data_IF_204156334414
#
_entry.id   IF_204156334414
#
_cell.length_a   1.000
_cell.length_b   1.000
_cell.length_c   1.000
_cell.angle_alpha   90.00
_cell.angle_beta   90.00
_cell.angle_gamma   90.00
#
_symmetry.space_group_name_H-M   'P 1'
#
loop_
_entity.id
_entity.type
_entity.pdbx_description
1 polymer ?
#
# COMPACT_ATOMS: atom_id res chain seq x y z
N UNK A 1 -0.90 -41.34 31.51
CA UNK A 1 -2.05 -40.72 31.33
C UNK A 1 -1.28 -39.29 31.03
N UNK A 2 -0.83 -38.55 29.71
CA UNK A 2 -0.37 -37.15 29.89
C UNK A 2 -1.40 -36.67 29.17
N UNK A 3 -1.50 -35.93 30.23
CA UNK A 3 -2.76 -34.64 29.35
C UNK A 3 -1.80 -33.62 28.79
N UNK A 4 -2.24 -33.45 27.19
CA UNK A 4 -1.95 -32.19 26.40
C UNK A 4 -2.40 -31.05 27.16
N UNK A 5 -1.79 -30.61 27.83
CA UNK A 5 -2.07 -29.15 28.18
C UNK A 5 -1.94 -28.40 26.66
N UNK A 6 -3.42 -27.67 26.20
CA UNK A 6 -3.93 -26.95 25.08
C UNK A 6 -3.50 -25.57 25.69
N UNK A 7 -2.08 -25.27 25.45
CA UNK A 7 -2.11 -23.55 25.98
C UNK A 7 -2.47 -22.88 24.98
N UNK A 8 -4.20 -22.40 25.51
CA UNK A 8 -4.89 -21.23 24.86
C UNK A 8 -3.87 -19.78 25.06
N UNK A 9 -3.58 -19.92 23.75
CA UNK A 9 -2.97 -18.44 23.27
C UNK A 9 -4.20 -17.26 23.82
N UNK A 10 -2.66 -16.42 24.69
CA UNK A 10 -3.89 -15.14 24.79
C UNK A 10 -3.96 -14.06 23.91
N UNK A 11 -5.20 -13.23 23.66
CA UNK A 11 -5.69 -12.67 22.70
C UNK A 11 -4.58 -12.15 21.63
N UNK A 12 -3.41 -11.39 22.66
CA UNK A 12 -3.10 -10.42 22.74
C UNK A 12 -1.93 -11.18 21.32
N UNK A 13 -1.21 -12.56 21.78
CA UNK A 13 -0.28 -13.58 21.32
C UNK A 13 -1.36 -13.88 19.98
N UNK A 14 -1.89 -13.81 19.40
CA UNK A 14 -2.88 -13.99 18.06
C UNK A 14 -2.73 -12.99 17.23
N UNK A 15 -3.13 -11.93 17.81
CA UNK A 15 -2.95 -10.43 17.05
C UNK A 15 -1.38 -10.17 16.35
N UNK A 16 -0.30 -10.49 17.24
CA UNK A 16 1.17 -10.41 17.26
C UNK A 16 1.48 -11.34 16.03
N UNK A 17 1.06 -12.70 16.21
CA UNK A 17 1.05 -13.28 15.25
C UNK A 17 0.30 -13.35 13.61
N UNK A 18 -0.90 -12.41 13.44
CA UNK A 18 -1.19 -11.75 12.28
C UNK A 18 -0.85 -10.86 11.70
N UNK A 19 0.11 -9.80 12.45
CA UNK A 19 1.05 -9.00 12.34
C UNK A 19 2.27 -9.59 11.52
N UNK A 20 2.66 -10.61 11.78
CA UNK A 20 4.11 -11.41 11.68
C UNK A 20 3.63 -11.75 10.60
N UNK A 21 2.85 -12.74 10.19
CA UNK A 21 2.60 -13.37 8.73
C UNK A 21 2.04 -12.29 8.11
N UNK A 22 1.12 -11.01 8.11
CA UNK A 22 1.03 -9.93 7.27
C UNK A 22 2.72 -9.77 6.60
N UNK A 23 3.45 -9.27 7.57
CA UNK A 23 4.65 -8.56 7.18
C UNK A 23 5.24 -9.61 6.20
N UNK A 24 5.50 -10.97 6.85
CA UNK A 24 6.22 -12.24 5.72
C UNK A 24 5.50 -12.26 4.64
N UNK A 25 4.21 -11.75 4.47
CA UNK A 25 3.69 -12.25 3.42
C UNK A 25 3.93 -10.81 2.25
N UNK A 26 3.93 -9.81 2.90
CA UNK A 26 4.11 -8.54 2.01
C UNK A 26 5.63 -8.87 1.52
N UNK A 27 6.25 -9.39 1.98
CA UNK A 27 7.88 -9.56 1.98
C UNK A 27 8.11 -10.06 0.87
N UNK A 28 7.14 -11.71 1.10
CA UNK A 28 7.15 -12.99 -0.05
C UNK A 28 6.37 -12.22 -1.11
N UNK A 29 5.57 -11.39 -1.11
CA UNK A 29 4.88 -11.18 -2.50
C UNK A 29 5.50 -9.94 -3.06
N UNK A 30 6.84 -9.26 -2.70
CA UNK A 30 7.65 -8.05 -3.30
C UNK A 30 8.66 -8.61 -3.29
N UNK A 31 9.27 -9.86 -2.99
CA UNK A 31 10.37 -11.07 -3.57
C UNK A 31 9.59 -11.57 -5.15
N UNK A 32 8.49 -12.03 -5.00
CA UNK A 32 7.91 -12.67 -6.33
C UNK A 32 7.92 -11.69 -7.74
N UNK A 33 7.73 -10.02 -6.89
CA UNK A 33 7.54 -9.49 -7.94
C UNK A 33 8.65 -8.51 -8.56
N UNK A 34 10.25 -8.87 -7.79
CA UNK A 34 11.41 -8.68 -8.64
C UNK A 34 11.41 -8.90 -9.66
N UNK A 35 10.99 -10.21 -9.45
CA UNK A 35 11.71 -10.74 -11.47
C UNK A 35 10.83 -10.07 -12.21
N UNK A 36 9.69 -8.96 -12.38
CA UNK A 36 8.88 -8.28 -13.14
C UNK A 36 9.32 -6.68 -13.07
N UNK A 37 9.82 -6.28 -11.96
CA UNK A 37 10.65 -4.72 -11.66
C UNK A 37 11.90 -4.84 -12.66
N UNK A 38 11.65 -3.48 -13.61
CA UNK A 38 12.99 -3.40 -14.17
C UNK A 38 13.03 -4.14 -15.68
N UNK A 39 11.79 -4.68 -15.73
CA UNK A 39 11.51 -5.51 -17.01
C UNK A 39 11.87 -4.67 -18.46
N UNK A 40 12.26 -5.00 -19.08
CA UNK A 40 12.27 -4.07 -20.55
C UNK A 40 12.18 -4.92 -21.81
N UNK A 41 11.12 -4.75 -22.34
CA UNK A 41 11.04 -5.55 -23.81
C UNK A 41 12.11 -4.79 -24.94
N UNK A 42 12.66 -5.77 -25.21
CA UNK A 42 13.99 -4.74 -26.34
C UNK A 42 13.05 -4.37 -27.12
N UNK A 43 11.79 -4.94 -28.00
CA UNK A 43 10.83 -4.10 -28.72
C UNK A 43 10.29 -3.33 -28.40
N UNK A 44 9.96 -2.88 -27.14
CA UNK A 44 8.74 -1.88 -26.57
C UNK A 44 7.91 -1.98 -26.71
N UNK A 45 7.34 -3.56 -27.10
CA UNK A 45 5.79 -3.90 -27.21
C UNK A 45 5.02 -4.19 -26.18
N UNK A 46 5.60 -4.28 -25.45
CA UNK A 46 5.27 -4.91 -24.09
C UNK A 46 5.69 -4.34 -22.81
N UNK A 47 4.52 -3.44 -22.05
CA UNK A 47 4.71 -2.89 -20.96
C UNK A 47 4.26 -3.47 -19.59
N UNK A 48 4.93 -3.52 -18.21
CA UNK A 48 3.91 -4.21 -17.33
C UNK A 48 3.56 -2.92 -16.78
N UNK A 49 2.30 -2.80 -16.83
CA UNK A 49 1.76 -1.70 -16.22
C UNK A 49 1.70 -1.85 -14.62
N UNK A 50 1.15 -0.88 -13.78
CA UNK A 50 1.33 -1.08 -11.95
C UNK A 50 0.13 -1.51 -11.69
N UNK A 51 -1.04 -1.40 -12.35
CA UNK A 51 -1.98 -2.42 -12.06
C UNK A 51 -1.59 -3.77 -12.37
N UNK A 52 -1.15 -4.34 -13.27
CA UNK A 52 -0.33 -5.94 -13.51
C UNK A 52 0.86 -5.86 -12.24
N UNK A 53 1.78 -5.47 -11.68
CA UNK A 53 2.60 -5.53 -10.84
C UNK A 53 1.62 -5.74 -9.28
N UNK A 54 0.73 -4.64 -9.21
CA UNK A 54 -0.53 -5.20 -7.96
C UNK A 54 -1.23 -6.37 -7.92
N UNK A 55 -1.65 -6.52 -8.98
CA UNK A 55 -2.19 -8.08 -9.16
C UNK A 55 -1.12 -9.03 -8.85
N UNK A 56 0.49 -8.90 -9.67
CA UNK A 56 1.28 -9.79 -9.08
C UNK A 56 1.62 -9.96 -7.53
N UNK A 57 1.32 -8.69 -6.91
CA UNK A 57 1.83 -8.46 -5.45
C UNK A 57 0.87 -9.03 -4.97
N UNK A 58 -0.53 -8.77 -5.44
CA UNK A 58 -1.93 -9.33 -4.41
C UNK A 58 -1.85 -10.45 -4.66
N UNK A 59 -1.66 -11.48 -5.25
CA UNK A 59 -2.17 -13.03 -5.49
C UNK A 59 -1.03 -13.41 -4.84
N UNK A 60 0.29 -13.39 -5.08
CA UNK A 60 1.11 -13.64 -3.90
C UNK A 60 1.09 -13.92 -2.25
N UNK A 61 1.06 -12.76 -2.39
CA UNK A 61 0.24 -12.19 -0.88
C UNK A 61 -0.94 -12.69 -0.62
N UNK A 62 -2.67 -12.99 -1.34
CA UNK A 62 -3.11 -14.13 -1.11
C UNK A 62 -2.81 -15.58 -0.31
N UNK A 63 -2.40 -15.51 -1.65
CA UNK A 63 -1.38 -16.91 -1.54
C UNK A 63 -0.85 -17.40 -0.27
N UNK A 64 -0.12 -16.47 -0.04
CA UNK A 64 0.79 -16.63 1.32
C UNK A 64 0.19 -16.69 2.53
N UNK A 65 -0.61 -15.71 2.86
CA UNK A 65 -1.96 -15.51 3.80
C UNK A 65 -2.83 -16.97 3.79
N UNK A 66 -3.01 -17.51 2.90
CA UNK A 66 -4.12 -18.64 3.14
C UNK A 66 -3.07 -20.04 2.96
N UNK A 67 -1.78 -19.95 2.95
CA UNK A 67 -1.27 -21.33 3.51
C UNK A 67 -0.93 -20.81 4.78
N UNK A 68 -0.30 -20.08 5.36
CA UNK A 68 -0.34 -19.64 6.78
C UNK A 68 -1.64 -19.81 7.79
N UNK A 69 -2.83 -20.16 7.06
CA UNK A 69 -4.50 -20.22 7.66
C UNK A 69 -4.79 -18.68 8.46
N UNK A 70 -4.07 -17.68 7.81
CA UNK A 70 -4.76 -16.58 8.37
C UNK A 70 -5.73 -15.34 7.63
N UNK A 71 -5.97 -16.41 6.44
CA UNK A 71 -7.47 -15.70 5.60
C UNK A 71 -8.62 -15.03 5.87
N UNK A 72 -9.23 -15.89 7.33
CA UNK A 72 -10.14 -15.21 8.11
C UNK A 72 -9.81 -13.67 9.06
N UNK A 73 -8.23 -13.83 9.06
CA UNK A 73 -8.13 -12.57 9.83
C UNK A 73 -7.18 -11.53 9.17
N UNK A 74 -6.81 -11.69 7.55
CA UNK A 74 -6.20 -10.83 6.41
C UNK A 74 -7.38 -10.91 5.64
N UNK A 75 -7.81 -9.64 5.10
CA UNK A 75 -8.85 -9.62 3.72
C UNK A 75 -8.13 -8.52 3.13
N UNK A 76 -8.28 -8.89 1.45
CA UNK A 76 -7.65 -7.68 0.57
C UNK A 76 -8.92 -7.61 0.00
N UNK A 77 -9.18 -6.21 -0.24
CA UNK A 77 -10.52 -5.94 -1.45
C UNK A 77 -9.95 -4.93 -2.15
N UNK A 78 -10.07 -5.67 -3.34
CA UNK A 78 -9.21 -4.27 -4.26
C UNK A 78 -10.62 -3.46 -4.48
N UNK A 79 -10.20 -2.37 -5.17
CA UNK A 79 -11.33 -0.94 -5.69
C UNK A 79 -11.41 -1.60 -6.85
N UNK A 80 -12.63 -0.59 -7.22
CA UNK A 80 -12.91 -0.78 -9.18
C UNK A 80 -12.13 0.59 -9.16
N UNK A 81 -12.15 0.67 -10.68
CA UNK A 81 -12.01 1.85 -11.28
C UNK A 81 -12.33 3.22 -11.03
N UNK A 82 -13.69 3.37 -10.38
CA UNK A 82 -14.26 4.47 -10.12
C UNK A 82 -13.78 4.64 -8.75
N UNK A 83 -14.00 3.56 -7.81
CA UNK A 83 -13.48 4.21 -6.57
C UNK A 83 -12.21 4.30 -6.52
N UNK A 84 -11.13 3.46 -7.68
CA UNK A 84 -9.67 4.01 -7.73
C UNK A 84 -9.66 5.47 -7.57
N UNK A 85 -10.35 6.20 -8.85
CA UNK A 85 -10.06 7.51 -9.04
C UNK A 85 -10.91 8.86 -8.36
N UNK A 86 -11.74 8.02 -7.16
CA UNK A 86 -12.74 8.98 -6.25
C UNK A 86 -11.97 8.68 -5.21
N UNK A 87 -11.36 7.99 -4.78
CA UNK A 87 -10.61 7.45 -3.37
C UNK A 87 -9.25 7.37 -3.18
N UNK A 88 -8.34 7.16 -4.71
CA UNK A 88 -7.14 7.39 -4.21
C UNK A 88 -6.56 6.29 -3.85
N UNK A 89 -7.64 5.34 -3.64
CA UNK A 89 -7.04 3.48 -3.47
C UNK A 89 -7.23 2.92 -4.62
N UNK A 90 -6.03 1.75 -4.42
CA UNK A 90 -6.28 1.03 -5.33
C UNK A 90 -6.43 -0.69 -4.57
N UNK A 91 -6.39 -0.69 -3.76
CA UNK A 91 -6.77 -1.54 -2.47
C UNK A 91 -6.53 -1.29 -0.67
N UNK A 92 -7.78 -2.43 -0.33
CA UNK A 92 -7.34 -2.17 1.44
C UNK A 92 -7.07 -3.27 1.97
N UNK A 93 -6.35 -3.54 2.59
CA UNK A 93 -6.42 -4.77 3.88
C UNK A 93 -6.68 -4.47 4.68
N UNK A 94 -7.40 -5.07 5.26
CA UNK A 94 -7.67 -5.45 6.58
C UNK A 94 -7.60 -6.39 7.48
N UNK A 95 -7.05 -6.11 8.41
CA UNK A 95 -5.99 -6.80 9.64
C UNK A 95 -7.58 -7.26 10.57
N UNK A 96 -8.28 -7.93 11.41
CA UNK A 96 -9.11 -8.43 12.16
C UNK A 96 -8.70 -9.11 13.11
N UNK A 97 -8.76 -8.91 14.41
CA UNK A 97 -8.68 -9.90 15.34
C UNK A 97 -9.30 -11.21 15.56
N UNK A 98 -9.56 -12.22 16.63
CA UNK A 98 -10.25 -13.42 16.71
C UNK A 98 -11.39 -13.22 17.04
N UNK A 99 -12.01 -12.11 17.41
CA UNK A 99 -13.38 -11.38 17.05
C UNK A 99 -13.34 -10.52 15.79
N UNK A 100 -14.78 -10.80 14.78
CA UNK A 100 -15.22 -9.98 13.59
C UNK A 100 -14.99 -8.49 13.72
N UNK A 101 -14.61 -8.00 14.85
CA UNK A 101 -14.04 -6.63 14.86
C UNK A 101 -12.60 -5.94 14.25
N UNK A 102 -13.34 -5.61 13.15
CA UNK A 102 -11.69 -4.67 12.52
C UNK A 102 -11.02 -3.87 13.04
N UNK A 103 -9.94 -4.20 13.11
CA UNK A 103 -9.01 -3.87 14.17
C UNK A 103 -8.14 -2.20 13.63
N UNK A 104 -7.54 -3.03 12.35
CA UNK A 104 -6.84 -2.19 11.45
C UNK A 104 -6.84 -2.20 10.20
N UNK A 105 -7.15 -1.28 8.91
CA UNK A 105 -6.85 -0.68 7.95
C UNK A 105 -5.52 -0.25 7.37
N UNK A 106 -5.01 -1.05 5.97
CA UNK A 106 -4.41 -0.09 5.77
C UNK A 106 -4.84 0.33 4.25
N UNK A 107 -5.45 1.40 2.99
CA UNK A 107 -5.91 1.63 2.53
C UNK A 107 -4.29 2.01 1.48
N UNK A 108 -4.08 1.20 0.12
CA UNK A 108 -2.96 1.79 -0.28
C UNK A 108 -3.33 2.17 -1.95
N UNK A 109 -2.18 3.30 -2.17
CA UNK A 109 -2.64 3.54 -3.36
C UNK A 109 -0.41 3.15 -3.84
N UNK A 110 -0.79 2.72 -5.57
CA UNK A 110 0.20 1.89 -5.57
C UNK A 110 0.93 3.22 -7.02
N UNK A 111 1.90 3.19 -7.05
CA UNK A 111 2.60 4.15 -8.04
C UNK A 111 4.14 3.37 -9.13
N UNK A 112 4.69 3.59 -9.90
CA UNK A 112 5.62 3.27 -10.77
C UNK A 112 6.38 4.49 -11.06
N UNK A 113 7.68 4.31 -10.79
CA UNK A 113 8.40 5.81 -11.26
C UNK A 113 9.40 5.63 -12.14
N UNK A 114 9.79 4.22 -12.55
CA UNK A 114 10.69 4.21 -13.22
C UNK A 114 9.79 3.15 -14.78
N UNK A 115 10.47 3.80 -16.00
CA UNK A 115 9.82 3.31 -17.15
C UNK A 115 8.47 3.94 -17.54
N UNK A 116 8.51 5.22 -16.64
CA UNK A 116 6.81 5.54 -17.27
C UNK A 116 7.20 6.00 -18.78
N UNK A 117 6.57 4.81 -19.53
CA UNK A 117 5.87 4.78 -21.23
C UNK A 117 4.84 5.84 -20.35
N UNK A 118 4.20 7.23 -20.84
CA UNK A 118 3.18 7.46 -20.77
C UNK A 118 2.53 6.38 -21.62
N UNK A 119 1.19 6.12 -21.34
CA UNK A 119 0.48 5.00 -22.15
C UNK A 119 0.14 6.07 -23.27
N UNK A 120 0.77 4.92 -24.54
CA UNK A 120 -0.15 5.89 -26.13
C UNK A 120 -1.28 5.82 -26.04
N UNK A 121 -1.55 6.72 -26.22
CA UNK A 121 -3.54 7.38 -26.65
C UNK A 121 -4.11 5.93 -26.80
N UNK A 122 -3.58 4.47 -27.82
CA UNK A 122 -3.94 3.67 -28.58
C UNK A 122 -4.25 2.77 -27.49
N UNK A 123 -3.81 2.74 -26.09
CA UNK A 123 -3.15 2.12 -24.91
C UNK A 123 -4.80 1.88 -24.06
N UNK A 124 -5.20 2.87 -23.79
CA UNK A 124 -6.76 3.64 -22.74
C UNK A 124 -7.54 2.96 -23.41
N UNK A 125 -8.97 2.59 -22.47
CA UNK A 125 -9.98 1.69 -23.36
C UNK A 125 -10.90 3.31 -23.40
N UNK A 126 -11.79 3.52 -24.59
CA UNK A 126 -12.52 4.88 -24.30
C UNK A 126 -13.05 4.99 -23.19
N UNK A 127 -13.75 3.39 -22.50
CA UNK A 127 -14.84 3.70 -21.41
C UNK A 127 -14.06 4.67 -20.55
N UNK A 128 -12.66 3.94 -19.97
CA UNK A 128 -12.17 4.61 -18.88
C UNK A 128 -11.24 6.10 -19.30
N UNK A 129 -11.33 6.46 -19.91
CA UNK A 129 -11.43 7.53 -20.32
C UNK A 129 -12.69 8.64 -20.33
N UNK A 130 -13.42 8.00 -20.76
CA UNK A 130 -14.75 9.08 -20.07
C UNK A 130 -14.86 8.92 -18.64
N UNK A 131 -14.91 7.76 -18.14
CA UNK A 131 -14.86 7.48 -16.96
C UNK A 131 -14.29 8.73 -16.01
N UNK A 132 -12.82 8.66 -16.28
CA UNK A 132 -11.88 9.23 -15.44
C UNK A 132 -11.73 11.32 -15.58
N UNK A 133 -12.64 11.49 -17.47
CA UNK A 133 -12.83 12.66 -17.69
C UNK A 133 -14.13 13.32 -16.67
N UNK A 134 -15.35 12.27 -16.76
CA UNK A 134 -16.34 12.30 -15.83
C UNK A 134 -15.83 12.48 -13.99
N UNK A 135 -14.93 12.28 -13.50
CA UNK A 135 -14.85 12.50 -12.17
C UNK A 135 -14.00 13.51 -11.65
N UNK A 136 -12.86 13.84 -12.95
CA UNK A 136 -12.27 15.22 -12.77
C UNK A 136 -12.62 16.59 -13.07
N UNK A 137 -14.44 16.49 -13.84
CA UNK A 137 -15.33 17.14 -13.90
C UNK A 137 -16.24 17.42 -12.61
N UNK A 138 -15.99 16.54 -12.31
CA UNK A 138 -16.67 16.58 -10.51
C UNK A 138 -16.23 17.13 -9.63
N UNK A 139 -14.57 17.18 -9.70
CA UNK A 139 -13.75 17.72 -8.48
C UNK A 139 -13.27 18.74 -9.21
N UNK A 140 -13.53 19.95 -8.60
CA UNK A 140 -13.24 21.35 -8.87
C UNK A 140 -12.43 21.43 -7.75
N UNK A 141 -11.71 21.08 -7.02
CA UNK A 141 -9.99 21.21 -6.16
C UNK A 141 -9.23 20.07 -7.24
N UNK A 142 -9.43 19.80 -8.55
CA UNK A 142 -8.37 19.01 -8.95
C UNK A 142 -7.56 18.62 -8.17
N UNK A 143 -7.70 17.43 -7.09
CA UNK A 143 -7.16 17.00 -5.97
C UNK A 143 -6.70 15.95 -6.15
N UNK A 144 -5.37 15.33 -6.21
CA UNK A 144 -4.42 14.59 -6.39
C UNK A 144 -5.04 13.30 -6.01
N UNK A 145 -4.76 12.23 -6.53
CA UNK A 145 -4.67 10.63 -6.26
C UNK A 145 -4.19 10.54 -5.04
N UNK A 146 -3.31 11.10 -4.29
CA UNK A 146 -2.31 10.84 -2.95
C UNK A 146 -3.19 11.76 -1.68
N UNK A 147 -3.55 13.14 -2.14
CA UNK A 147 -4.46 13.99 -1.31
C UNK A 147 -5.80 12.99 -1.09
N UNK A 148 -6.58 12.12 -2.21
CA UNK A 148 -8.05 11.60 -2.02
C UNK A 148 -7.30 10.30 -0.89
N UNK A 149 -6.44 9.56 -1.30
CA UNK A 149 -5.94 8.54 -0.66
C UNK A 149 -5.89 9.09 1.02
N UNK A 150 -5.47 10.44 1.27
CA UNK A 150 -5.37 11.26 2.76
C UNK A 150 -6.52 11.37 3.32
N UNK A 151 -7.38 11.94 2.48
CA UNK A 151 -8.88 12.83 3.07
C UNK A 151 -9.72 10.88 3.16
N UNK A 152 -9.46 10.04 2.69
CA UNK A 152 -10.41 8.88 2.19
C UNK A 152 -9.79 8.53 3.81
N UNK A 153 -8.86 8.30 4.18
CA UNK A 153 -7.68 7.58 5.73
C UNK A 153 -8.42 8.65 6.94
N UNK A 154 -8.28 9.98 6.71
CA UNK A 154 -8.78 10.96 7.81
C UNK A 154 -10.60 10.88 7.86
N UNK A 155 -11.37 10.21 6.85
CA UNK A 155 -12.92 10.08 7.18
C UNK A 155 -13.47 8.68 8.15
N UNK A 156 -12.26 7.82 7.69
CA UNK A 156 -12.24 6.27 8.45
C UNK A 156 -11.88 6.56 10.06
N UNK A 157 -10.61 7.20 10.11
CA UNK A 157 -9.95 7.57 11.38
C UNK A 157 -9.21 6.79 11.50
N UNK A 158 -8.37 7.12 13.06
CA UNK A 158 -7.19 6.41 13.46
C UNK A 158 -7.41 4.89 13.03
N UNK A 159 -8.52 4.24 13.06
CA UNK A 159 -7.79 3.02 12.66
C UNK A 159 -7.21 2.25 10.97
N UNK A 160 -7.43 3.53 9.98
CA UNK A 160 -6.66 3.44 8.81
C UNK A 160 -5.60 3.98 8.76
N UNK A 161 -4.91 3.27 7.90
CA UNK A 161 -3.52 3.89 7.41
C UNK A 161 -3.55 4.09 5.93
N UNK A 162 -2.86 4.85 5.47
CA UNK A 162 -3.15 5.46 4.16
C UNK A 162 -1.55 5.03 3.54
N UNK A 163 -1.02 4.42 2.74
CA UNK A 163 0.48 3.65 2.40
C UNK A 163 0.59 4.12 1.11
N UNK A 164 1.27 5.08 0.42
CA UNK A 164 1.63 4.78 -0.58
C UNK A 164 2.53 3.82 -1.42
N UNK A 165 2.73 2.46 -2.11
CA UNK A 165 3.63 1.76 -2.30
C UNK A 165 4.10 1.88 -3.71
N UNK A 166 5.61 2.62 -3.97
CA UNK A 166 6.05 2.35 -5.13
C UNK A 166 7.19 1.25 -5.67
N UNK A 167 6.68 1.23 -6.91
CA UNK A 167 7.49 0.17 -8.02
C UNK A 167 8.48 0.75 -8.72
N UNK A 168 9.80 0.35 -8.15
CA UNK A 168 10.65 0.94 -8.85
C UNK A 168 11.39 2.56 -8.74
N UNK A 169 12.28 2.49 -8.34
CA UNK A 169 13.13 4.08 -7.47
C UNK A 169 14.04 4.20 -8.40
N UNK A 170 14.17 5.43 -9.08
CA UNK A 170 15.04 6.12 -9.53
C UNK A 170 16.70 5.65 -9.71
N UNK A 171 17.71 4.68 -9.68
CA UNK A 171 18.60 4.01 -9.50
C UNK A 171 18.38 2.56 -9.10
N UNK A 172 17.67 2.34 -8.62
CA UNK A 172 17.15 0.89 -7.80
C UNK A 172 15.77 0.15 -8.58
N UNK A 173 15.54 0.02 -10.05
CA UNK A 173 14.73 -0.62 -10.83
C UNK A 173 14.08 -1.50 -10.21
N UNK A 174 14.44 -2.37 -9.24
CA UNK A 174 13.84 -3.57 -8.30
C UNK A 174 13.28 -2.92 -6.83
N UNK A 175 14.00 -2.00 -6.39
CA UNK A 175 13.10 -2.17 -4.95
C UNK A 175 11.60 -1.45 -4.95
N UNK A 176 11.15 -2.29 -4.14
CA UNK A 176 9.81 -1.43 -3.96
C UNK A 176 9.95 -0.43 -2.34
N UNK A 177 8.68 -0.01 -2.11
CA UNK A 177 9.77 0.79 -0.97
C UNK A 177 7.83 1.57 -0.73
N UNK A 178 7.46 1.77 0.67
CA UNK A 178 6.75 2.38 1.37
C UNK A 178 6.54 4.10 1.82
N UNK A 179 5.71 4.75 1.55
CA UNK A 179 5.51 5.77 2.31
C UNK A 179 3.96 5.81 2.92
N UNK A 180 4.26 6.45 4.38
CA UNK A 180 2.60 6.91 5.07
C UNK A 180 2.33 8.07 5.09
N UNK A 181 1.14 8.45 4.10
CA UNK A 181 0.32 9.16 3.22
C UNK A 181 0.74 10.39 4.45
N UNK A 182 0.34 10.19 6.17
CA UNK A 182 0.04 11.14 7.00
C UNK A 182 1.37 11.86 7.14
N UNK A 183 2.63 11.43 6.99
CA UNK A 183 4.24 11.98 7.09
C UNK A 183 4.32 12.88 5.77
N UNK A 184 3.46 12.76 4.61
CA UNK A 184 3.89 13.43 3.28
C UNK A 184 3.40 14.80 3.13
N UNK A 185 1.77 14.94 4.14
CA UNK A 185 1.59 16.07 4.23
C UNK A 185 2.05 16.82 5.77
N UNK A 186 2.35 16.41 6.10
CA UNK A 186 3.02 17.03 8.23
C UNK A 186 4.37 18.21 7.37
N UNK A 187 4.55 17.64 5.74
CA UNK A 187 6.21 18.00 5.65
C UNK A 187 6.04 18.71 4.60
N UNK A 188 5.02 18.95 3.62
CA UNK A 188 4.79 19.81 2.43
C UNK A 188 4.38 20.92 2.66
N UNK A 189 5.02 22.00 2.27
CA UNK A 189 4.77 23.37 2.65
C UNK A 189 3.26 23.65 2.62
N UNK A 190 2.97 24.75 3.29
CA UNK A 190 1.48 24.53 3.29
C UNK A 190 0.51 25.09 2.26
N UNK A 191 -0.25 24.02 1.18
CA UNK A 191 -0.83 24.59 0.39
C UNK A 191 -0.36 24.23 -0.88
N UNK A 192 0.89 23.23 -0.64
CA UNK A 192 1.62 22.79 -1.60
C UNK A 192 0.71 21.09 -2.56
N UNK A 193 0.59 21.12 -3.53
CA UNK A 193 -0.17 19.98 -4.03
C UNK A 193 1.02 18.51 -3.75
N UNK A 194 0.19 17.50 -2.86
CA UNK A 194 0.89 15.89 -2.76
C UNK A 194 0.51 15.20 -4.32
N UNK A 195 1.85 15.58 -4.70
CA UNK A 195 2.19 14.80 -6.07
C UNK A 195 3.10 13.34 -6.24
N UNK A 196 3.56 12.74 -7.01
CA UNK A 196 3.98 11.67 -7.40
C UNK A 196 5.77 12.15 -7.38
N UNK A 197 5.67 13.14 -7.46
CA UNK A 197 7.17 13.94 -7.51
C UNK A 197 7.51 14.22 -5.70
N UNK A 198 6.58 14.74 -5.06
CA UNK A 198 6.34 14.86 -3.69
C UNK A 198 7.21 13.62 -3.19
N UNK A 199 6.51 12.30 -3.37
CA UNK A 199 7.11 10.60 -2.67
C UNK A 199 8.76 10.89 -3.15
N UNK A 200 8.61 10.69 -4.47
CA UNK A 200 10.03 10.55 -5.23
C UNK A 200 10.92 11.26 -4.37
N UNK A 201 10.67 12.93 -3.68
CA UNK A 201 11.75 13.42 -3.32
C UNK A 201 12.29 13.14 -2.07
N UNK A 202 11.22 12.65 -1.31
CA UNK A 202 11.36 12.28 -0.07
C UNK A 202 12.06 10.47 -0.28
N UNK A 203 11.82 9.82 -1.22
CA UNK A 203 12.61 8.39 -0.83
C UNK A 203 14.16 8.58 -2.08
N UNK A 204 14.46 9.65 -2.58
CA UNK A 204 15.61 9.70 -3.05
C UNK A 204 16.58 10.28 -1.47
N UNK A 205 16.06 11.10 -0.50
CA UNK A 205 16.23 11.72 0.27
C UNK A 205 16.57 11.17 1.41
N UNK A 206 16.05 10.08 1.37
CA UNK A 206 15.75 8.94 2.67
C UNK A 206 16.92 7.47 2.75
N UNK A 207 17.38 7.98 3.91
CA UNK A 207 18.66 7.09 3.78
C UNK A 207 17.84 5.50 5.03
N UNK A 208 17.07 6.11 5.72
CA UNK A 208 16.44 4.84 7.22
C UNK A 208 15.32 4.73 6.63
N UNK A 209 15.12 2.89 6.55
CA UNK A 209 13.78 2.54 6.39
C UNK A 209 13.54 1.96 7.80
N UNK A 210 11.94 1.75 7.58
CA UNK A 210 11.70 0.47 8.65
C UNK A 210 11.07 -0.91 7.63
N UNK A 211 10.77 -1.91 8.80
CA UNK A 211 10.15 -3.31 7.89
C UNK A 211 8.79 -2.81 8.16
N UNK A 212 7.90 -3.86 7.29
CA UNK A 212 6.61 -3.84 7.64
C UNK A 212 6.05 -4.18 9.10
N UNK A 213 6.71 -5.13 9.27
CA UNK A 213 6.37 -5.49 10.97
C UNK A 213 6.51 -4.37 11.78
N UNK A 214 7.59 -3.29 11.97
CA UNK A 214 8.09 -2.16 13.04
C UNK A 214 6.66 -0.63 12.48
N UNK A 215 6.63 -0.67 11.02
CA UNK A 215 5.51 0.19 10.79
C UNK A 215 3.92 -0.29 11.29
N UNK A 216 3.72 -1.51 11.67
CA UNK A 216 1.95 -1.67 12.11
C UNK A 216 2.48 -1.85 13.64
N UNK A 217 3.92 -2.25 13.76
CA UNK A 217 4.02 -2.09 15.19
C UNK A 217 3.66 -0.30 15.89
N UNK A 218 4.59 0.12 15.10
CA UNK A 218 4.36 1.76 15.61
C UNK A 218 3.46 2.50 15.68
N UNK A 219 2.27 1.93 14.75
CA UNK A 219 1.35 2.47 14.34
C UNK A 219 0.32 2.06 15.47
N UNK A 220 0.19 0.55 15.79
CA UNK A 220 -0.75 0.11 17.05
C UNK A 220 -0.38 0.77 18.57
N UNK A 221 0.69 0.94 18.35
CA UNK A 221 1.56 1.59 20.28
C UNK A 221 1.37 2.91 19.82
N UNK A 222 1.59 3.95 18.63
CA UNK A 222 1.20 4.97 18.74
C UNK A 222 -0.66 5.54 19.53
N UNK A 223 -1.49 4.65 19.45
CA UNK A 223 -2.79 5.08 19.97
C UNK A 223 -2.34 4.82 21.12
N UNK A 224 -1.59 4.41 22.31
CA UNK A 224 -1.54 4.23 23.48
C UNK A 224 -0.80 5.58 24.19
N UNK A 225 -0.36 6.99 23.20
CA UNK A 225 0.11 7.99 23.20
C UNK A 225 1.76 8.76 23.14
N UNK A 226 2.47 8.23 22.27
CA UNK A 226 3.51 8.34 21.78
C UNK A 226 3.09 9.22 20.59
N UNK A 227 3.72 10.72 20.42
CA UNK A 227 3.88 11.64 19.19
C UNK A 227 5.03 11.14 18.65
N UNK A 228 5.50 10.36 17.84
CA UNK A 228 6.65 10.63 16.86
C UNK A 228 6.19 11.49 15.61
N UNK A 229 6.78 12.61 15.01
CA UNK A 229 6.47 13.04 13.76
C UNK A 229 7.47 12.80 12.84
N UNK A 230 8.33 12.42 13.00
CA UNK A 230 8.75 11.39 11.67
C UNK A 230 8.52 10.84 10.76
N UNK A 231 8.53 11.14 9.06
CA UNK A 231 8.32 10.08 8.24
C UNK A 231 9.04 8.72 8.39
N UNK A 232 7.70 7.89 7.91
CA UNK A 232 8.59 6.44 8.02
C UNK A 232 7.74 6.19 6.48
N UNK A 233 9.42 5.33 6.37
CA UNK A 233 9.43 4.49 5.22
C UNK A 233 9.58 2.90 5.12
N UNK A 234 9.27 2.34 4.60
CA UNK A 234 8.96 1.06 4.26
C UNK A 234 9.57 0.47 3.49
N UNK A 235 10.80 -0.36 3.60
CA UNK A 235 11.27 -1.18 2.89
C UNK A 235 10.53 -2.35 2.77
N UNK A 236 10.29 -3.00 1.74
CA UNK A 236 9.47 -4.20 1.13
C UNK A 236 10.15 -5.62 1.10
N UNK A 237 11.74 -5.14 0.94
CA UNK A 237 12.66 -5.79 0.50
C UNK A 237 14.27 -5.69 1.59
#
# INVERSE_FOLDING_TARGET
MGLNQVTLLQPDDKLDTVFEVFAQAVLHASDKLKDYLGFSDPEQKLHISTRTMSTVLLMNFIKFCKEKGVEECISTCIMSRQQELTMGVDWIWTLSGTTTNVRFQIAVQAIQLTGAHQPTEMDEDPYEKRLERSILDLDPRQTTRLEKLLDFCSSIGGNCLGLCIVYGVPGRPRDIRGVLTKHLGATTEKGASLTEATVLHYLENTESFISTKEMIEKHLYRQRGAVDNQPVYIQFL
#
